data_IF_336665752831
#
_entry.id   IF_336665752831
#
_cell.length_a   1.000
_cell.length_b   1.000
_cell.length_c   1.000
_cell.angle_alpha   90.00
_cell.angle_beta   90.00
_cell.angle_gamma   90.00
#
_symmetry.space_group_name_H-M   'P 1'
#
loop_
_entity.id
_entity.type
_entity.pdbx_description
1 polymer ?
#
# COMPACT_ATOMS: atom_id res chain seq x y z
N UNK A 1 18.03 14.63 12.38
CA UNK A 1 19.10 15.07 13.16
C UNK A 1 19.94 15.79 11.60
N UNK A 2 19.53 15.94 10.53
CA UNK A 2 20.27 16.38 9.39
C UNK A 2 19.89 18.21 9.38
N UNK A 3 18.88 18.11 9.31
CA UNK A 3 18.45 19.84 9.08
C UNK A 3 18.94 21.19 9.47
N UNK A 4 19.39 20.85 10.75
CA UNK A 4 19.81 21.87 11.75
C UNK A 4 20.81 21.96 11.40
N UNK A 5 21.79 21.12 10.73
CA UNK A 5 23.07 20.92 10.58
C UNK A 5 23.44 21.95 9.12
N UNK A 6 22.53 21.87 7.84
CA UNK A 6 22.72 22.75 6.75
C UNK A 6 22.16 24.06 6.98
N UNK A 7 21.48 23.95 7.78
CA UNK A 7 20.99 26.18 7.75
C UNK A 7 21.96 26.80 8.53
N UNK A 8 22.40 25.77 9.37
CA UNK A 8 23.87 26.52 10.25
C UNK A 8 25.00 26.30 9.11
N UNK A 9 25.22 25.52 8.92
CA UNK A 9 26.63 25.39 7.61
C UNK A 9 26.18 26.51 6.74
N UNK A 10 24.68 26.95 6.38
CA UNK A 10 24.83 27.72 5.13
C UNK A 10 25.51 28.95 5.47
N UNK A 11 24.42 29.11 7.13
CA UNK A 11 24.30 30.35 7.78
C UNK A 11 25.68 31.25 8.07
N UNK A 12 26.83 30.37 8.49
CA UNK A 12 28.32 30.21 8.66
C UNK A 12 28.97 30.64 7.82
N UNK A 13 28.91 29.71 6.88
CA UNK A 13 29.56 30.16 5.49
C UNK A 13 29.14 31.69 4.56
N UNK A 14 27.67 32.52 4.52
CA UNK A 14 27.39 33.18 4.37
C UNK A 14 27.66 34.58 5.22
N UNK A 15 28.42 34.33 6.84
CA UNK A 15 28.32 35.08 7.49
C UNK A 15 29.89 35.40 6.82
N UNK A 16 30.57 34.86 6.43
CA UNK A 16 32.00 34.43 6.41
C UNK A 16 32.32 35.46 4.75
N UNK A 17 31.39 35.29 4.12
CA UNK A 17 31.13 36.00 2.98
C UNK A 17 30.89 37.25 2.74
N UNK A 18 29.60 37.57 4.00
CA UNK A 18 29.64 39.06 4.10
C UNK A 18 30.46 39.79 5.29
N UNK A 19 31.29 39.54 6.36
CA UNK A 19 32.33 39.76 6.65
C UNK A 19 33.61 40.25 5.87
N UNK A 20 34.00 39.33 5.18
CA UNK A 20 34.95 40.04 4.00
C UNK A 20 34.80 40.66 3.54
N UNK A 21 33.38 40.86 2.60
CA UNK A 21 33.23 41.77 1.82
C UNK A 21 32.75 43.10 2.40
N UNK A 22 32.55 43.07 3.55
CA UNK A 22 32.01 44.60 4.31
C UNK A 22 33.65 45.07 4.90
N UNK A 23 34.56 44.36 4.76
CA UNK A 23 35.88 44.59 4.96
C UNK A 23 36.52 45.06 4.22
N UNK A 24 35.93 44.59 3.04
CA UNK A 24 36.98 45.11 1.65
C UNK A 24 36.47 46.46 1.24
N UNK A 25 34.70 46.13 1.37
CA UNK A 25 34.39 47.20 0.73
C UNK A 25 34.08 48.41 1.75
N UNK A 26 34.62 48.78 2.65
CA UNK A 26 34.68 49.43 3.49
C UNK A 26 35.95 50.45 3.37
N UNK A 27 36.83 49.67 2.95
CA UNK A 27 38.35 50.19 2.72
C UNK A 27 38.58 50.84 1.43
N UNK A 28 37.47 50.46 0.39
CA UNK A 28 37.29 51.23 -0.82
C UNK A 28 36.18 52.67 -0.79
N UNK A 29 35.05 52.33 0.49
CA UNK A 29 34.39 53.68 0.56
C UNK A 29 35.63 54.38 1.08
N UNK A 30 36.58 54.20 2.00
CA UNK A 30 37.78 55.30 2.33
C UNK A 30 37.80 56.31 1.54
N UNK A 31 38.90 55.14 0.64
CA UNK A 31 39.36 55.73 -0.48
C UNK A 31 38.76 56.48 -1.88
N UNK A 32 36.97 56.17 -1.91
CA UNK A 32 36.38 56.43 -2.64
C UNK A 32 35.78 58.51 -2.03
N UNK A 33 35.96 58.42 -0.92
CA UNK A 33 35.41 59.87 0.23
C UNK A 33 36.67 60.57 -0.06
N UNK A 34 38.30 60.25 -0.14
CA UNK A 34 39.38 60.93 -0.20
C UNK A 34 39.41 61.23 -1.71
N UNK A 35 39.30 60.32 -2.74
CA UNK A 35 39.31 61.13 -4.27
C UNK A 35 37.73 61.94 -4.32
N UNK A 36 36.86 61.92 -3.43
CA UNK A 36 36.07 62.85 -3.58
C UNK A 36 36.25 64.09 -3.18
N UNK A 37 37.08 63.83 -1.51
CA UNK A 37 37.42 65.75 -0.81
C UNK A 37 39.02 66.05 -2.30
N UNK A 38 39.45 65.00 -2.74
CA UNK A 38 40.34 65.95 -3.47
C UNK A 38 40.07 65.74 -5.04
N UNK A 39 38.66 66.13 -5.23
CA UNK A 39 38.10 66.30 -7.22
C UNK A 39 38.68 65.47 -7.55
N UNK A 40 38.97 64.23 -7.47
CA UNK A 40 39.18 63.08 -8.50
C UNK A 40 38.00 62.13 -8.77
N UNK A 41 37.32 62.79 -9.32
CA UNK A 41 35.90 62.21 -9.61
C UNK A 41 36.03 60.94 -10.89
N UNK A 42 37.04 60.93 -11.55
CA UNK A 42 36.95 59.71 -12.02
C UNK A 42 37.23 58.35 -11.60
N UNK A 43 38.60 58.35 -10.62
CA UNK A 43 38.64 57.60 -9.42
C UNK A 43 37.72 57.26 -8.63
N UNK A 44 36.72 58.45 -8.18
CA UNK A 44 35.64 57.89 -7.22
C UNK A 44 34.55 56.88 -7.94
N UNK A 45 34.66 57.17 -9.29
CA UNK A 45 33.65 56.51 -10.21
C UNK A 45 34.11 55.02 -10.16
N UNK A 46 35.16 54.98 -10.04
CA UNK A 46 35.74 53.34 -10.81
C UNK A 46 36.24 52.83 -9.55
N UNK A 47 36.08 53.33 -8.30
CA UNK A 47 36.36 52.77 -7.16
C UNK A 47 34.63 52.22 -6.71
N UNK A 48 33.68 53.42 -7.21
CA UNK A 48 32.02 52.80 -7.03
C UNK A 48 32.09 51.69 -7.60
N UNK A 49 32.20 51.71 -9.42
CA UNK A 49 32.16 50.44 -10.04
C UNK A 49 33.27 49.25 -9.28
N UNK A 50 34.14 49.04 -8.80
CA UNK A 50 34.45 47.93 -8.17
C UNK A 50 33.83 47.51 -6.77
N UNK A 51 33.39 48.79 -6.20
CA UNK A 51 32.07 48.29 -5.51
C UNK A 51 31.28 47.39 -5.23
N UNK A 52 30.49 47.48 -6.84
CA UNK A 52 29.52 47.09 -7.80
C UNK A 52 29.82 45.57 -7.78
N UNK A 53 31.30 45.44 -8.73
CA UNK A 53 31.06 44.23 -8.75
C UNK A 53 31.48 43.02 -7.76
N UNK A 54 32.30 43.80 -6.40
CA UNK A 54 32.75 43.11 -5.38
C UNK A 54 31.45 42.67 -4.72
N UNK A 55 30.24 43.24 -4.64
CA UNK A 55 29.09 42.75 -4.43
C UNK A 55 27.84 41.86 -5.02
N UNK A 56 28.02 42.19 -6.20
CA UNK A 56 27.75 41.37 -7.62
C UNK A 56 28.27 39.65 -7.19
N UNK A 57 29.73 39.52 -6.97
CA UNK A 57 30.43 38.76 -6.62
C UNK A 57 30.20 37.59 -5.59
N UNK A 58 29.86 38.81 -4.44
CA UNK A 58 29.22 38.19 -2.93
C UNK A 58 28.27 37.61 -3.06
N UNK A 59 27.37 38.56 -3.92
CA UNK A 59 26.04 37.68 -4.50
C UNK A 59 25.79 36.43 -5.29
N UNK A 60 26.37 36.50 -6.24
CA UNK A 60 26.83 34.92 -6.68
C UNK A 60 27.30 33.87 -5.89
N UNK A 61 28.32 34.20 -5.39
CA UNK A 61 28.86 33.44 -4.13
C UNK A 61 28.39 32.80 -3.62
N UNK A 62 26.85 33.82 -2.48
CA UNK A 62 26.03 33.36 -1.64
C UNK A 62 25.11 32.73 -2.36
N UNK A 63 24.80 32.91 -3.47
CA UNK A 63 23.57 31.80 -3.96
C UNK A 63 23.94 30.56 -4.41
N UNK A 64 25.28 30.49 -4.76
CA UNK A 64 26.24 29.08 -5.64
C UNK A 64 26.21 28.41 -3.93
N UNK A 65 26.49 28.76 -2.82
CA UNK A 65 26.21 28.01 -1.28
C UNK A 65 24.51 27.26 -1.47
N UNK A 66 23.93 28.40 -1.69
CA UNK A 66 22.32 27.66 -1.42
C UNK A 66 21.69 27.01 -2.30
N UNK A 67 22.55 26.94 -3.56
CA UNK A 67 21.69 26.24 -4.69
C UNK A 67 22.28 24.78 -4.34
N UNK A 68 23.95 24.74 -4.33
CA UNK A 68 24.75 23.32 -3.43
C UNK A 68 23.72 22.26 -2.74
N UNK A 69 23.71 23.18 -1.77
CA UNK A 69 22.87 22.61 -0.64
C UNK A 69 21.24 22.00 -0.98
N UNK A 70 20.65 22.88 -1.88
CA UNK A 70 19.77 22.73 -2.20
C UNK A 70 19.19 21.78 -3.15
N UNK A 71 20.05 21.55 -4.01
CA UNK A 71 19.99 20.63 -5.19
C UNK A 71 20.74 19.14 -4.24
N UNK A 72 21.84 18.91 -3.10
CA UNK A 72 22.16 17.88 -2.63
C UNK A 72 20.89 17.57 -0.97
N UNK A 73 20.19 18.27 -1.15
CA UNK A 73 19.28 17.86 0.58
C UNK A 73 17.75 17.47 -0.80
N UNK A 74 17.87 18.01 -2.53
CA UNK A 74 16.29 17.43 -2.67
C UNK A 74 16.92 16.12 -3.65
N UNK A 75 18.10 15.74 -3.51
CA UNK A 75 18.16 14.37 -4.34
C UNK A 75 18.17 13.47 -3.31
N UNK A 76 18.59 13.54 -1.87
CA UNK A 76 18.52 12.96 -0.55
C UNK A 76 17.09 12.85 -0.37
N UNK A 77 16.23 14.05 -0.59
CA UNK A 77 15.19 13.58 0.21
C UNK A 77 14.19 12.89 -0.86
N UNK A 78 14.61 13.00 -2.10
CA UNK A 78 14.15 11.88 -3.40
C UNK A 78 14.42 11.01 -3.23
N UNK A 79 15.15 9.88 -2.60
CA UNK A 79 16.12 8.73 -2.69
C UNK A 79 15.71 8.26 -1.25
N UNK A 80 15.16 8.82 -0.02
CA UNK A 80 14.85 8.55 0.79
C UNK A 80 13.27 8.38 0.45
N UNK A 81 12.49 9.19 0.03
CA UNK A 81 11.41 8.74 -0.07
C UNK A 81 11.36 7.33 -1.25
N UNK A 82 12.00 7.05 -2.16
CA UNK A 82 11.97 5.83 -3.40
C UNK A 82 12.53 4.84 -2.12
N UNK A 83 13.19 5.01 -1.15
CA UNK A 83 13.68 3.83 -0.25
C UNK A 83 11.68 3.36 0.07
N UNK A 84 11.64 3.86 0.88
CA UNK A 84 10.52 4.29 1.66
C UNK A 84 8.88 3.59 0.77
N UNK A 85 9.75 4.00 -0.51
CA UNK A 85 7.90 3.31 -1.50
C UNK A 85 8.79 2.24 -2.34
N UNK A 86 9.61 1.38 -1.98
CA UNK A 86 10.53 -0.06 -2.06
C UNK A 86 10.06 -0.83 -0.91
N UNK A 87 10.34 -0.22 0.55
CA UNK A 87 9.86 -0.67 1.87
C UNK A 87 7.94 -1.27 1.61
N UNK A 88 7.50 -0.38 0.82
CA UNK A 88 5.88 -0.61 1.18
C UNK A 88 5.84 -1.66 -0.11
N UNK A 89 6.23 -1.75 -0.97
CA UNK A 89 6.46 -2.73 -2.08
C UNK A 89 6.91 -4.05 -1.41
N UNK A 90 8.16 -4.20 -0.86
CA UNK A 90 8.30 -5.37 0.22
C UNK A 90 7.51 -5.78 1.16
N UNK A 91 6.86 -5.05 1.85
CA UNK A 91 5.79 -5.11 2.85
C UNK A 91 4.25 -5.98 2.37
N UNK A 92 4.37 -5.08 0.92
CA UNK A 92 3.24 -5.92 0.11
C UNK A 92 3.24 -7.04 -0.32
N UNK A 93 4.64 -7.56 -0.90
CA UNK A 93 4.72 -8.93 -1.34
C UNK A 93 4.78 -10.19 -0.06
N UNK A 94 4.89 -9.31 1.02
CA UNK A 94 5.33 -10.64 2.42
C UNK A 94 3.58 -10.59 2.63
N UNK A 95 3.21 -9.43 2.95
CA UNK A 95 1.62 -9.49 3.30
C UNK A 95 0.72 -10.54 2.24
N UNK A 96 0.86 -10.31 0.93
CA UNK A 96 0.35 -11.15 -0.33
C UNK A 96 0.33 -13.05 0.45
N UNK A 97 1.59 -12.88 1.00
CA UNK A 97 1.64 -14.32 1.10
C UNK A 97 1.58 -15.15 2.14
N UNK A 98 1.44 -13.66 3.27
CA UNK A 98 1.19 -14.41 4.39
C UNK A 98 -0.89 -14.79 4.07
N UNK A 99 -1.67 -13.71 3.07
CA UNK A 99 -2.68 -14.24 2.73
C UNK A 99 -3.17 -15.65 2.21
N UNK A 100 -2.42 -15.68 1.07
CA UNK A 100 -2.13 -16.94 0.86
C UNK A 100 -1.75 -18.11 1.14
N UNK A 101 -0.44 -18.08 2.33
CA UNK A 101 -0.56 -18.84 3.34
C UNK A 101 -1.74 -19.38 4.70
N UNK A 102 -2.35 -18.27 4.68
CA UNK A 102 -3.33 -18.39 5.61
C UNK A 102 -4.76 -19.12 4.92
N UNK A 103 -5.22 -18.95 3.57
CA UNK A 103 -6.35 -19.45 2.99
C UNK A 103 -6.12 -21.09 2.74
N UNK A 104 -4.93 -21.26 2.08
CA UNK A 104 -4.21 -22.51 1.65
C UNK A 104 -4.63 -23.52 3.28
N UNK A 105 -4.16 -22.72 4.26
CA UNK A 105 -4.60 -23.87 5.57
C UNK A 105 -5.87 -24.04 5.87
N UNK A 106 -6.28 -22.95 5.68
CA UNK A 106 -8.23 -22.83 5.55
C UNK A 106 -8.54 -24.15 4.86
N UNK A 107 -8.58 -24.05 3.72
CA UNK A 107 -8.72 -25.04 2.45
C UNK A 107 -8.30 -26.59 2.64
N UNK A 108 -6.84 -26.65 3.73
CA UNK A 108 -6.34 -28.00 3.91
C UNK A 108 -7.39 -28.51 4.91
N UNK A 109 -7.91 -27.62 5.74
CA UNK A 109 -8.31 -28.07 6.93
C UNK A 109 -9.58 -28.51 7.20
N UNK A 110 -10.09 -27.85 5.77
CA UNK A 110 -11.88 -27.42 5.34
C UNK A 110 -11.71 -29.17 4.78
N UNK A 111 -10.73 -29.03 3.62
CA UNK A 111 -10.80 -30.78 2.93
C UNK A 111 -10.73 -31.68 3.87
N UNK A 112 -10.00 -31.84 4.94
CA UNK A 112 -9.77 -32.72 6.06
C UNK A 112 -11.21 -33.21 6.46
N UNK A 113 -11.37 -32.07 7.14
CA UNK A 113 -12.95 -32.39 7.75
C UNK A 113 -13.68 -33.10 7.23
N UNK A 114 -14.12 -32.58 5.66
CA UNK A 114 -15.10 -33.01 4.66
C UNK A 114 -14.70 -34.89 3.99
N UNK A 115 -13.87 -34.70 4.28
CA UNK A 115 -13.05 -36.32 3.94
C UNK A 115 -13.31 -37.18 5.02
N UNK A 116 -13.61 -36.50 6.42
CA UNK A 116 -13.47 -37.36 7.69
C UNK A 116 -15.10 -37.27 8.17
N UNK A 117 -15.83 -36.77 7.58
CA UNK A 117 -17.34 -36.56 7.54
C UNK A 117 -18.18 -37.40 6.49
N UNK A 118 -17.41 -37.00 4.93
CA UNK A 118 -17.69 -38.44 4.29
C UNK A 118 -17.86 -39.74 4.45
N UNK A 119 -16.58 -39.88 5.49
CA UNK A 119 -16.22 -41.55 5.46
C UNK A 119 -16.84 -41.84 6.52
N UNK A 120 -17.16 -40.76 7.34
CA UNK A 120 -18.55 -41.28 8.55
C UNK A 120 -19.86 -41.37 8.01
N UNK A 121 -19.86 -40.53 7.24
CA UNK A 121 -21.66 -40.50 6.44
C UNK A 121 -21.33 -42.55 5.86
N UNK A 122 -20.56 -42.47 5.24
CA UNK A 122 -20.36 -43.86 4.24
C UNK A 122 -20.37 -45.14 5.44
N UNK A 123 -19.47 -45.03 6.39
CA UNK A 123 -19.24 -45.81 7.37
C UNK A 123 -21.25 -46.31 8.29
N UNK A 124 -21.59 -45.14 8.49
CA UNK A 124 -23.38 -44.77 8.97
C UNK A 124 -23.94 -45.79 7.89
N UNK A 125 -24.08 -45.71 6.51
CA UNK A 125 -24.86 -46.30 5.52
C UNK A 125 -24.57 -47.70 5.78
N UNK A 126 -23.32 -48.12 5.85
CA UNK A 126 -23.22 -49.37 5.60
C UNK A 126 -23.56 -50.37 6.76
N UNK A 127 -23.69 -49.66 8.36
CA UNK A 127 -24.25 -50.18 9.67
C UNK A 127 -25.78 -49.93 9.23
N UNK A 128 -26.44 -49.26 8.71
CA UNK A 128 -27.60 -48.95 8.70
C UNK A 128 -28.44 -49.95 8.02
N UNK A 129 -27.52 -50.30 6.01
CA UNK A 129 -27.64 -51.72 5.03
C UNK A 129 -27.34 -52.66 6.23
N UNK A 130 -26.40 -52.97 6.82
CA UNK A 130 -26.25 -54.53 7.37
C UNK A 130 -27.28 -54.76 8.72
N UNK A 131 -27.88 -53.46 9.01
CA UNK A 131 -28.61 -53.65 10.22
C UNK A 131 -30.58 -53.84 9.85
N UNK A 132 -30.51 -53.56 8.73
CA UNK A 132 -32.19 -53.62 7.42
C UNK A 132 -31.80 -54.92 7.12
N UNK A 133 -30.74 -55.55 6.68
CA UNK A 133 -30.89 -56.80 6.08
C UNK A 133 -31.03 -57.90 7.27
N UNK A 134 -30.22 -57.66 8.28
CA UNK A 134 -30.82 -58.25 9.25
C UNK A 134 -31.93 -58.32 10.13
N UNK A 135 -32.83 -57.33 9.74
CA UNK A 135 -33.94 -57.17 9.95
C UNK A 135 -35.50 -58.49 9.26
N UNK A 136 -35.87 -59.10 10.52
CA UNK A 136 -36.67 -60.16 10.13
C UNK A 136 -37.80 -59.46 9.69
N UNK A 137 -38.43 -59.95 8.50
CA UNK A 137 -39.70 -59.27 8.09
C UNK A 137 -40.86 -60.47 9.06
N UNK A 138 -41.77 -60.14 9.41
CA UNK A 138 -43.06 -60.60 10.15
C UNK A 138 -43.86 -61.21 9.33
N UNK A 139 -44.10 -60.55 7.93
CA UNK A 139 -44.86 -61.18 7.23
C UNK A 139 -44.27 -62.33 6.51
N UNK A 140 -43.37 -62.46 6.53
CA UNK A 140 -42.52 -63.78 6.02
C UNK A 140 -42.42 -64.67 6.37
N UNK A 141 -42.10 -64.61 8.11
CA UNK A 141 -42.48 -65.25 9.28
C UNK A 141 -43.73 -66.09 9.86
N UNK A 142 -44.53 -65.14 9.53
CA UNK A 142 -46.28 -66.04 9.65
C UNK A 142 -46.45 -66.78 8.43
N UNK A 143 -45.98 -66.75 7.04
CA UNK A 143 -45.66 -67.34 5.96
C UNK A 143 -45.06 -68.76 6.59
N UNK A 144 -43.48 -68.69 6.78
CA UNK A 144 -42.93 -69.81 7.36
C UNK A 144 -43.63 -70.83 8.17
N UNK A 145 -44.15 -70.19 9.35
CA UNK A 145 -44.70 -70.79 10.26
C UNK A 145 -46.46 -71.56 10.05
N UNK A 146 -47.45 -71.00 9.23
CA UNK A 146 -48.05 -71.70 8.21
C UNK A 146 -47.86 -72.46 7.56
N UNK A 147 -46.33 -72.28 6.74
CA UNK A 147 -45.73 -73.30 6.19
C UNK A 147 -45.77 -74.65 7.10
N UNK A 148 -44.90 -74.73 7.71
CA UNK A 148 -44.46 -75.85 9.02
C UNK A 148 -46.12 -76.00 9.47
N UNK A 149 -46.96 -75.57 9.88
CA UNK A 149 -48.35 -76.18 10.56
C UNK A 149 -49.21 -76.92 9.33
N UNK A 150 -48.88 -76.63 7.90
CA UNK A 150 -49.31 -77.20 6.74
C UNK A 150 -49.18 -78.83 6.58
N UNK A 151 -47.47 -79.07 6.73
CA UNK A 151 -46.98 -79.63 7.04
C UNK A 151 -47.37 -80.65 7.96
N UNK A 152 -46.97 -80.44 9.38
CA UNK A 152 -47.39 -80.97 10.33
C UNK A 152 -48.82 -81.85 10.46
N UNK A 153 -49.87 -81.07 9.57
CA UNK A 153 -50.97 -81.75 8.96
C UNK A 153 -51.15 -82.43 8.53
N UNK A 154 -49.90 -83.22 7.76
CA UNK A 154 -49.93 -83.84 6.25
C UNK A 154 -49.82 -82.64 4.93
N UNK A 155 -50.52 -82.12 4.89
CA UNK A 155 -50.71 -81.20 3.79
C UNK A 155 -49.40 -80.58 2.85
N UNK A 156 -48.71 -81.29 2.13
CA UNK A 156 -47.45 -81.12 1.85
C UNK A 156 -47.47 -80.01 1.20
N UNK A 157 -48.57 -80.02 -0.32
CA UNK A 157 -49.00 -79.67 -1.16
C UNK A 157 -48.88 -77.59 -1.02
N UNK A 158 -49.94 -77.05 0.31
CA UNK A 158 -50.25 -75.87 0.40
C UNK A 158 -48.61 -75.71 1.08
N UNK A 159 -48.28 -76.54 1.85
CA UNK A 159 -46.77 -76.43 3.09
C UNK A 159 -45.79 -75.95 1.58
N UNK A 160 -45.40 -76.33 0.43
CA UNK A 160 -44.57 -75.65 -0.38
C UNK A 160 -44.93 -74.61 -1.15
N UNK A 161 -46.39 -74.50 -1.69
CA UNK A 161 -46.82 -73.35 -1.75
C UNK A 161 -46.61 -72.17 -0.77
N UNK A 162 -46.81 -71.93 0.54
CA UNK A 162 -46.73 -71.25 1.21
C UNK A 162 -45.19 -70.91 1.68
N UNK A 163 -43.83 -71.80 1.38
CA UNK A 163 -43.19 -71.71 1.27
C UNK A 163 -42.31 -71.03 0.29
N UNK A 164 -42.84 -71.50 -0.94
CA UNK A 164 -42.10 -70.30 -2.11
C UNK A 164 -42.62 -69.27 -2.25
N UNK A 165 -44.09 -69.13 -1.64
CA UNK A 165 -44.50 -67.62 -1.24
C UNK A 165 -44.18 -66.97 0.07
N UNK A 166 -43.48 -67.55 1.01
CA UNK A 166 -42.23 -66.91 2.02
C UNK A 166 -41.28 -66.35 1.24
N UNK A 167 -40.64 -66.96 0.46
CA UNK A 167 -39.04 -66.63 -0.21
C UNK A 167 -39.09 -65.59 -1.10
N UNK A 168 -40.59 -65.65 -2.44
CA UNK A 168 -40.62 -64.74 -3.16
C UNK A 168 -41.29 -63.14 -2.25
N UNK A 169 -41.49 -63.25 -1.16
CA UNK A 169 -42.20 -62.27 -0.49
C UNK A 169 -40.64 -61.36 -0.03
N UNK A 170 -40.08 -62.23 0.85
CA UNK A 170 -38.61 -61.88 1.42
C UNK A 170 -37.72 -61.51 0.53
N UNK A 171 -37.69 -61.99 -0.76
CA UNK A 171 -36.90 -61.11 -1.50
C UNK A 171 -37.29 -59.67 -2.21
N UNK A 172 -38.73 -59.59 -2.45
CA UNK A 172 -39.44 -58.77 -3.09
C UNK A 172 -39.09 -57.73 -1.74
N UNK A 173 -39.28 -57.51 -0.44
CA UNK A 173 -39.60 -56.98 0.65
C UNK A 173 -37.97 -56.23 0.31
N UNK A 174 -36.77 -57.32 0.79
CA UNK A 174 -35.55 -56.92 0.71
C UNK A 174 -34.83 -55.99 -0.27
N UNK A 175 -35.69 -56.13 -1.43
CA UNK A 175 -35.02 -55.13 -2.72
C UNK A 175 -35.83 -54.18 -2.74
N UNK A 176 -37.22 -53.95 -2.11
CA UNK A 176 -37.68 -53.12 -1.57
C UNK A 176 -37.36 -52.07 -0.78
N UNK A 177 -36.44 -53.03 0.35
CA UNK A 177 -35.54 -52.08 1.50
C UNK A 177 -34.44 -51.11 1.12
N UNK A 178 -33.74 -52.06 0.29
CA UNK A 178 -32.52 -51.76 -0.19
C UNK A 178 -32.54 -50.81 -1.36
N UNK A 179 -33.55 -50.84 -1.93
CA UNK A 179 -33.37 -49.38 -3.37
C UNK A 179 -34.11 -47.97 -1.95
N UNK A 180 -35.07 -48.26 -1.24
CA UNK A 180 -35.22 -46.91 -0.39
C UNK A 180 -34.12 -46.51 0.76
N UNK A 181 -33.32 -47.64 0.72
CA UNK A 181 -32.13 -47.29 1.46
C UNK A 181 -31.17 -46.34 0.55
N UNK A 182 -30.75 -46.85 -0.68
CA UNK A 182 -29.83 -46.61 -1.77
C UNK A 182 -30.32 -44.95 -2.27
N UNK A 183 -31.92 -44.58 -1.80
CA UNK A 183 -32.58 -43.85 -2.25
C UNK A 183 -32.16 -42.41 -1.25
N UNK A 184 -32.34 -42.98 0.19
CA UNK A 184 -32.12 -42.09 1.16
C UNK A 184 -30.69 -41.58 1.64
N UNK A 185 -29.59 -42.80 1.18
CA UNK A 185 -28.33 -42.46 1.42
C UNK A 185 -27.73 -41.47 -0.28
N UNK A 186 -28.02 -41.82 -1.39
CA UNK A 186 -28.15 -40.47 -2.34
C UNK A 186 -28.38 -38.92 -2.01
N UNK A 187 -29.55 -38.98 -1.62
CA UNK A 187 -30.43 -38.03 -1.33
C UNK A 187 -29.01 -36.82 -0.17
N UNK A 188 -29.35 -37.76 0.74
CA UNK A 188 -28.25 -37.70 2.23
C UNK A 188 -26.85 -36.65 1.61
N UNK A 189 -26.83 -37.63 0.64
CA UNK A 189 -25.03 -37.39 0.27
C UNK A 189 -24.97 -35.96 -1.19
N UNK A 190 -25.83 -36.17 -1.52
CA UNK A 190 -26.55 -35.09 -2.48
C UNK A 190 -26.32 -33.69 -1.01
N UNK A 191 -27.32 -33.58 -0.82
CA UNK A 191 -27.23 -32.33 0.28
C UNK A 191 -26.02 -31.98 1.27
N UNK A 192 -25.20 -33.51 1.60
CA UNK A 192 -23.55 -32.52 2.41
C UNK A 192 -23.00 -32.64 1.57
N UNK A 193 -22.70 -32.74 0.33
CA UNK A 193 -21.89 -32.33 -1.05
C UNK A 193 -22.31 -30.93 -1.36
N UNK A 194 -23.66 -30.59 -1.14
CA UNK A 194 -23.82 -29.15 -1.59
C UNK A 194 -23.50 -28.18 -0.45
N UNK A 195 -23.63 -28.65 0.89
CA UNK A 195 -22.95 -27.95 1.87
C UNK A 195 -21.43 -27.98 1.62
N UNK A 196 -20.57 -28.24 1.38
CA UNK A 196 -19.43 -28.37 1.11
C UNK A 196 -19.21 -27.61 0.11
N UNK A 197 -19.37 -27.77 -0.74
CA UNK A 197 -19.48 -26.44 -2.15
C UNK A 197 -20.20 -25.52 -1.56
N UNK A 198 -21.07 -24.86 -0.50
CA UNK A 198 -21.45 -23.59 -0.27
C UNK A 198 -20.17 -23.11 0.87
N UNK A 199 -19.34 -24.60 1.51
CA UNK A 199 -18.16 -23.90 2.52
C UNK A 199 -17.28 -23.57 1.91
N UNK A 200 -17.14 -24.01 0.37
CA UNK A 200 -15.86 -23.75 -0.01
C UNK A 200 -16.17 -22.64 -1.08
N UNK A 201 -17.24 -22.11 -1.53
CA UNK A 201 -17.44 -20.99 -2.09
C UNK A 201 -17.83 -19.59 -0.90
N UNK A 202 -17.89 -19.83 0.56
CA UNK A 202 -18.00 -19.21 1.75
C UNK A 202 -16.46 -18.76 1.60
N UNK A 203 -15.41 -19.38 1.50
CA UNK A 203 -13.61 -19.19 2.02
C UNK A 203 -13.48 -18.56 0.56
N UNK A 204 -14.11 -18.79 -0.64
CA UNK A 204 -13.10 -18.18 -1.77
C UNK A 204 -13.90 -16.81 -1.53
N UNK A 205 -15.00 -16.57 -1.22
CA UNK A 205 -15.22 -15.20 -1.07
C UNK A 205 -14.72 -14.14 0.15
N UNK A 206 -14.43 -15.10 0.82
CA UNK A 206 -13.50 -14.19 2.30
C UNK A 206 -12.24 -14.15 1.71
N UNK A 207 -12.01 -15.02 1.10
CA UNK A 207 -10.56 -14.55 -0.18
C UNK A 207 -10.63 -13.72 -0.74
N UNK A 208 -11.15 -13.67 -1.53
CA UNK A 208 -11.21 -12.39 -2.73
C UNK A 208 -11.62 -11.04 -2.27
N UNK A 209 -12.80 -11.08 -1.26
CA UNK A 209 -12.90 -9.55 -0.19
C UNK A 209 -11.52 -9.03 0.71
N UNK A 210 -11.02 -10.22 1.34
CA UNK A 210 -9.40 -9.89 2.03
C UNK A 210 -8.63 -9.31 1.16
N UNK A 211 -8.67 -9.88 -0.20
CA UNK A 211 -7.63 -9.51 -1.59
C UNK A 211 -8.14 -8.57 -2.08
N UNK A 212 -9.23 -7.72 -1.89
CA UNK A 212 -9.66 -6.41 -2.74
C UNK A 212 -9.72 -5.60 -1.02
N UNK A 213 -9.82 -5.77 -0.04
CA UNK A 213 -9.30 -5.18 0.37
C UNK A 213 -8.47 -4.53 0.82
N UNK A 214 -7.61 -5.75 0.70
CA UNK A 214 -5.90 -5.18 0.56
C UNK A 214 -5.17 -4.59 -0.38
N UNK A 215 -6.06 -4.59 -1.54
CA UNK A 215 -5.45 -4.30 -2.67
C UNK A 215 -5.74 -2.35 -2.28
N UNK A 216 -6.87 -2.03 -1.77
CA UNK A 216 -7.30 -0.89 -1.69
C UNK A 216 -6.73 -0.41 -1.14
N UNK A 217 -6.29 -1.09 0.17
CA UNK A 217 -5.58 -0.36 1.67
C UNK A 217 -4.14 0.23 1.03
N UNK A 218 -3.59 -0.76 -0.41
CA UNK A 218 -2.06 -0.78 -0.66
C UNK A 218 -2.44 0.35 -1.45
N UNK A 219 -3.12 0.58 -2.39
CA UNK A 219 -3.34 1.57 -3.40
C UNK A 219 -3.44 3.40 -2.77
N UNK A 220 -4.32 3.14 -1.82
CA UNK A 220 -4.44 4.24 -0.75
C UNK A 220 -2.95 4.77 -0.54
N UNK A 221 -2.40 4.15 0.63
CA UNK A 221 -0.81 3.95 0.88
C UNK A 221 0.09 4.27 -0.25
N UNK A 222 0.31 3.99 -1.33
CA UNK A 222 0.98 4.21 -2.62
C UNK A 222 0.67 5.88 -3.16
N UNK A 223 -0.84 6.10 -3.20
CA UNK A 223 -1.47 7.50 -3.49
C UNK A 223 -0.83 8.65 -2.39
N UNK A 224 -0.87 8.09 -1.25
CA UNK A 224 -0.75 8.96 0.45
C UNK A 224 0.86 9.14 0.23
N UNK A 225 1.41 8.44 -0.07
CA UNK A 225 3.27 8.16 -0.80
C UNK A 225 3.75 9.63 -1.63
N UNK A 226 3.04 8.95 -2.82
CA UNK A 226 3.15 9.87 -3.64
C UNK A 226 2.99 11.01 -3.10
N UNK A 227 1.40 11.92 -2.62
CA UNK A 227 1.42 13.21 -2.17
C UNK A 227 2.40 13.75 -1.39
N UNK A 228 2.58 13.29 -0.44
CA UNK A 228 3.66 13.32 0.95
C UNK A 228 4.86 13.70 -0.11
N UNK A 229 5.74 12.69 -0.85
CA UNK A 229 6.70 12.74 -1.69
C UNK A 229 6.66 14.44 -2.22
N UNK A 230 5.59 14.61 -3.12
CA UNK A 230 5.39 15.90 -3.93
C UNK A 230 5.18 17.01 -2.60
N UNK A 231 4.55 16.85 -2.00
CA UNK A 231 4.27 18.30 -1.00
C UNK A 231 5.75 18.05 0.33
N UNK A 232 6.81 17.27 0.20
CA UNK A 232 7.96 17.49 1.17
C UNK A 232 8.94 18.26 -0.09
N UNK A 233 9.18 17.76 -1.38
CA UNK A 233 9.66 18.37 -1.99
C UNK A 233 9.01 19.79 -2.59
N UNK A 234 8.53 19.85 -2.35
CA UNK A 234 7.62 21.77 -2.80
C UNK A 234 7.64 22.22 -1.43
N UNK A 235 7.71 21.91 -0.26
CA UNK A 235 8.09 22.68 1.06
C UNK A 235 9.25 22.80 1.00
N UNK A 236 10.42 21.97 1.10
CA UNK A 236 11.78 21.88 0.59
C UNK A 236 12.20 23.68 -0.14
N UNK A 237 11.77 22.93 -1.16
CA UNK A 237 11.61 24.51 -2.34
C UNK A 237 11.53 25.82 -2.09
N UNK A 238 10.34 25.77 -1.52
CA UNK A 238 9.40 26.73 -0.78
C UNK A 238 10.79 27.56 0.63
N UNK A 239 11.04 26.52 1.35
CA UNK A 239 12.33 26.92 2.60
C UNK A 239 13.55 27.38 1.80
N UNK A 240 14.06 26.80 0.53
CA UNK A 240 15.17 27.32 -0.04
C UNK A 240 15.11 28.93 -0.55
N UNK A 241 13.90 28.92 -1.21
CA UNK A 241 13.84 29.97 -1.64
C UNK A 241 13.45 31.44 -1.05
N UNK A 242 12.79 31.13 0.57
CA UNK A 242 12.88 31.91 1.67
C UNK A 242 14.16 32.20 2.45
N UNK A 243 14.83 31.27 2.29
CA UNK A 243 16.74 31.03 2.54
C UNK A 243 16.97 32.08 1.31
N UNK A 244 17.28 31.75 0.23
CA UNK A 244 17.34 32.62 -0.54
C UNK A 244 17.12 34.50 -0.59
N UNK A 245 15.45 34.35 -0.53
CA UNK A 245 15.78 36.08 -0.20
C UNK A 245 15.94 36.73 1.24
N UNK A 246 15.95 35.94 2.02
CA UNK A 246 16.90 36.16 3.49
C UNK A 246 18.40 36.36 3.27
N UNK A 247 18.74 36.00 2.48
CA UNK A 247 20.74 36.55 2.57
C UNK A 247 20.82 37.03 1.05
N UNK A 248 20.45 37.38 0.34
CA UNK A 248 20.54 38.18 -1.16
C UNK A 248 19.42 39.47 -0.74
N UNK A 249 20.28 40.43 -1.65
CA UNK A 249 19.46 41.77 -1.17
C UNK A 249 18.62 41.58 -2.48
N UNK A 250 17.28 42.42 -2.85
CA UNK A 250 16.71 42.84 -3.59
C UNK A 250 16.73 42.20 -5.03
N UNK A 251 16.99 42.70 -5.80
CA UNK A 251 17.07 41.92 -7.56
C UNK A 251 17.92 40.60 -7.41
N UNK A 252 18.80 40.35 -6.44
CA UNK A 252 19.56 39.23 -6.29
C UNK A 252 18.91 38.32 -5.97
N UNK A 253 17.81 38.38 -4.76
CA UNK A 253 16.75 37.64 -4.48
C UNK A 253 15.99 36.86 -4.96
N UNK A 254 14.95 37.96 -5.74
CA UNK A 254 13.98 37.46 -7.26
C UNK A 254 15.03 36.50 -8.06
N UNK A 255 16.15 36.99 -8.61
CA UNK A 255 16.57 35.50 -9.38
C UNK A 255 17.42 34.76 -9.09
N UNK A 256 17.54 34.81 -7.71
CA UNK A 256 17.74 33.88 -7.25
C UNK A 256 16.65 32.95 -6.87
N UNK A 257 15.55 33.27 -6.17
CA UNK A 257 13.93 32.49 -6.08
C UNK A 257 14.12 32.43 -7.39
N UNK A 258 14.27 32.50 -8.34
CA UNK A 258 13.67 32.39 -10.05
C UNK A 258 14.45 30.82 -10.49
N UNK A 259 15.86 31.01 -10.33
CA UNK A 259 16.53 29.77 -10.30
C UNK A 259 16.43 28.63 -9.93
N UNK A 260 15.95 28.72 -8.30
CA UNK A 260 15.50 27.54 -7.66
C UNK A 260 14.30 27.23 -8.19
N UNK A 261 13.50 27.66 -8.25
CA UNK A 261 12.18 27.28 -9.24
C UNK A 261 12.82 26.89 -10.56
N UNK A 262 13.29 27.17 -11.53
CA UNK A 262 13.94 26.62 -12.56
C UNK A 262 14.26 24.75 -12.85
N UNK A 263 15.44 24.71 -11.31
CA UNK A 263 16.18 23.67 -10.91
C UNK A 263 15.14 23.22 -10.64
N UNK A 264 13.88 23.32 -9.39
CA UNK A 264 13.41 21.99 -9.28
C UNK A 264 12.09 21.79 -10.14
N UNK A 265 11.70 22.55 -10.96
CA UNK A 265 10.51 22.12 -12.10
C UNK A 265 11.55 20.84 -13.06
N UNK A 266 12.84 21.63 -13.43
CA UNK A 266 13.79 20.44 -14.14
C UNK A 266 14.16 19.55 -13.02
N UNK A 267 13.89 19.50 -12.41
CA UNK A 267 14.39 17.73 -11.14
C UNK A 267 13.22 17.30 -11.41
N UNK A 268 11.99 18.04 -10.93
CA UNK A 268 10.64 17.31 -11.30
C UNK A 268 10.30 16.43 -12.60
N UNK A 269 10.68 17.30 -13.92
CA UNK A 269 10.62 16.79 -14.96
C UNK A 269 11.48 15.60 -14.90
N UNK A 270 12.95 15.39 -14.33
CA UNK A 270 14.11 14.45 -14.45
C UNK A 270 13.18 13.38 -13.96
N UNK A 271 12.46 13.51 -12.99
CA UNK A 271 11.98 12.47 -12.35
C UNK A 271 10.35 12.27 -12.42
N UNK A 272 10.06 12.33 -13.18
CA UNK A 272 8.38 12.23 -13.75
C UNK A 272 7.27 12.53 -12.48
N UNK A 273 7.85 13.97 -11.54
CA UNK A 273 6.90 14.10 -10.56
C UNK A 273 6.24 15.35 -11.44
N UNK A 274 5.57 16.03 -10.47
CA UNK A 274 4.64 16.91 -10.73
C UNK A 274 4.79 18.15 -10.20
N UNK A 275 5.54 19.71 -10.58
CA UNK A 275 6.10 20.72 -10.22
C UNK A 275 4.78 21.08 -9.66
N UNK A 276 5.02 21.57 -7.94
CA UNK A 276 4.32 22.77 -7.58
C UNK A 276 4.47 24.27 -8.17
N UNK A 277 3.53 25.20 -8.32
CA UNK A 277 3.56 26.23 -9.11
C UNK A 277 4.02 26.73 -7.72
N UNK A 278 4.87 28.23 -7.73
CA UNK A 278 5.58 29.00 -6.67
C UNK A 278 5.23 30.49 -7.15
N UNK A 279 4.56 31.01 -6.56
CA UNK A 279 4.39 32.64 -6.91
C UNK A 279 5.31 33.57 -6.02
N UNK A 280 6.45 33.81 -6.52
CA UNK A 280 7.58 35.07 -6.05
C UNK A 280 6.78 36.29 -5.87
N UNK A 281 6.37 36.64 -4.76
CA UNK A 281 5.93 38.28 -4.70
C UNK A 281 6.61 39.49 -4.94
N UNK A 282 6.79 39.64 -5.96
CA UNK A 282 7.61 40.99 -6.15
C UNK A 282 7.45 42.22 -5.34
N UNK A 283 7.55 41.42 -3.54
CA UNK A 283 7.46 42.66 -2.85
C UNK A 283 8.54 43.37 -2.19
N UNK A 284 9.36 43.55 -3.24
CA UNK A 284 10.97 44.15 -2.97
C UNK A 284 11.49 45.82 -3.43
N UNK A 285 10.80 46.39 -4.52
CA UNK A 285 9.93 47.96 -4.84
C UNK A 285 9.56 49.37 -4.30
N UNK A 286 8.85 48.87 -3.13
CA UNK A 286 9.16 50.50 -2.40
C UNK A 286 9.47 50.71 -0.79
N UNK A 287 10.98 50.71 -0.64
CA UNK A 287 11.27 51.79 0.47
C UNK A 287 12.00 52.61 -0.48
N UNK A 288 11.69 53.66 -1.23
CA UNK A 288 12.65 54.43 -1.57
C UNK A 288 12.15 55.87 -0.45
N UNK A 289 13.18 56.08 0.30
CA UNK A 289 13.55 57.33 0.69
C UNK A 289 12.71 58.56 0.61
N UNK A 290 11.46 58.78 1.14
CA UNK A 290 11.07 59.63 1.40
C UNK A 290 12.05 60.97 2.28
N UNK A 291 12.87 61.81 1.47
CA UNK A 291 13.48 62.65 2.07
C UNK A 291 13.01 63.43 2.80
N UNK A 292 12.26 63.69 4.00
CA UNK A 292 12.24 64.86 4.69
C UNK A 292 12.68 66.24 4.22
N UNK A 293 12.51 67.15 3.15
CA UNK A 293 13.01 68.31 3.02
C UNK A 293 12.17 69.43 4.16
N UNK A 294 12.71 69.31 5.22
CA UNK A 294 12.25 70.43 6.29
C UNK A 294 12.95 72.12 5.55
N UNK A 295 12.33 72.75 5.04
CA UNK A 295 12.56 73.93 4.65
C UNK A 295 12.09 74.58 6.45
#
# INVERSE_FOLDING_TARGET
MGKENASKRIAEQIEKIKTDTTAETDKLRSLQKEAIKTLKYEIAADIAKKIEEINKHASENKFAIIRNEFIDELVTSLENKNQESEDIEAQKRYDELNIKIKYDRLFQDLKKQQIVSLYQFEQQFLKDRDTEFNRRDPEQIELRESSIRAAENGDFETAMKLRDEAVALGISKMEKKTEQLNQQFETKRKELLTKFGNEILGLTRQLNNEQAEYTKRYTDKLSDMKSTRENSLSALTQQYMKFASKFLQDEAAVRGANKLQELYINFCRENNLKPAQFHVEQNLTTKKKLGKTTK
#
